data_IF_250768303538
#
_entry.id   IF_250768303538
#
_cell.length_a   1.000
_cell.length_b   1.000
_cell.length_c   1.000
_cell.angle_alpha   90.00
_cell.angle_beta   90.00
_cell.angle_gamma   90.00
#
_symmetry.space_group_name_H-M   'P 1'
#
loop_
_entity.id
_entity.type
_entity.pdbx_description
1 polymer ?
#
# COMPACT_ATOMS: atom_id res chain seq x y z
N UNK A 1 -27.59 1.81 0.50
CA UNK A 1 -27.58 2.67 -0.61
C UNK A 1 -27.16 1.93 -1.92
N UNK A 2 -27.54 2.72 -2.62
CA UNK A 2 -27.30 2.14 -4.47
C UNK A 2 -26.33 1.56 -3.88
N UNK A 3 -25.44 0.45 -4.98
CA UNK A 3 -24.06 0.18 -5.02
C UNK A 3 -22.94 1.73 -5.90
N UNK A 4 -22.19 1.58 -5.55
CA UNK A 4 -21.28 3.05 -5.61
C UNK A 4 -20.53 2.83 -7.15
N UNK A 5 -20.49 3.98 -7.90
CA UNK A 5 -19.67 3.81 -8.90
C UNK A 5 -18.36 4.40 -8.21
N UNK A 6 -17.32 3.05 -9.05
CA UNK A 6 -15.66 3.50 -8.45
C UNK A 6 -14.71 3.77 -9.52
N UNK A 7 -13.82 4.46 -8.97
CA UNK A 7 -12.78 4.71 -10.33
C UNK A 7 -11.27 4.58 -8.88
N UNK A 8 -10.65 4.16 -9.68
CA UNK A 8 -9.29 3.76 -10.17
C UNK A 8 -8.17 4.51 -10.53
N UNK A 9 -7.81 5.58 -10.16
CA UNK A 9 -7.14 6.31 -10.70
C UNK A 9 -5.49 5.56 -10.51
N UNK A 10 -4.82 5.21 -11.43
CA UNK A 10 -3.77 4.43 -11.75
C UNK A 10 -3.64 3.01 -11.70
N UNK A 11 -4.82 2.38 -12.41
CA UNK A 11 -5.41 0.91 -11.86
C UNK A 11 -4.33 0.13 -12.83
N UNK A 12 -3.31 0.50 -13.41
CA UNK A 12 -2.63 -0.48 -14.40
C UNK A 12 -1.17 -0.32 -13.63
N UNK A 13 -0.90 0.08 -12.51
CA UNK A 13 0.32 0.19 -11.95
C UNK A 13 0.13 -0.65 -11.02
N UNK A 14 1.25 -0.98 -10.29
CA UNK A 14 1.45 -2.36 -9.11
C UNK A 14 0.07 -2.68 -8.18
N UNK A 15 0.66 -1.47 -7.10
CA UNK A 15 -0.82 -1.45 -6.39
C UNK A 15 -1.97 -1.61 -6.92
N UNK A 16 -2.14 -0.45 -7.91
CA UNK A 16 -3.49 0.03 -8.56
C UNK A 16 -4.32 -1.66 -9.41
N UNK A 17 -3.32 -2.21 -10.40
CA UNK A 17 -3.61 -3.57 -10.34
C UNK A 17 -4.36 -4.48 -9.94
N UNK A 18 -3.90 -4.88 -9.08
CA UNK A 18 -3.77 -5.49 -7.69
C UNK A 18 -4.87 -5.64 -7.06
N UNK A 19 -5.59 -3.66 -6.38
CA UNK A 19 -6.67 -3.18 -6.26
C UNK A 19 -8.00 -3.25 -7.07
N UNK A 20 -7.59 -3.17 -8.78
CA UNK A 20 -8.72 -3.55 -9.75
C UNK A 20 -9.28 -5.10 -9.90
N UNK A 21 -8.30 -6.24 -9.92
CA UNK A 21 -8.38 -6.88 -9.56
C UNK A 21 -9.11 -7.86 -8.53
N UNK A 22 -8.78 -7.12 -7.10
CA UNK A 22 -9.52 -7.55 -6.29
C UNK A 22 -10.95 -7.44 -6.06
N UNK A 23 -11.02 -6.07 -6.76
CA UNK A 23 -12.14 -5.43 -7.23
C UNK A 23 -13.32 -5.93 -8.19
N UNK A 24 -12.74 -6.73 -9.18
CA UNK A 24 -13.28 -7.62 -10.13
C UNK A 24 -13.60 -9.12 -9.88
N UNK A 25 -12.72 -9.52 -9.13
CA UNK A 25 -12.71 -11.08 -8.93
C UNK A 25 -13.48 -11.75 -7.65
N UNK A 26 -13.84 -11.05 -6.92
CA UNK A 26 -13.86 -11.27 -5.52
C UNK A 26 -15.59 -11.17 -5.27
N UNK A 27 -16.37 -12.45 -5.86
CA UNK A 27 -17.45 -12.92 -5.81
C UNK A 27 -18.47 -12.42 -4.43
N UNK A 28 -17.67 -12.45 -3.44
CA UNK A 28 -18.07 -12.27 -1.86
C UNK A 28 -18.24 -10.17 -2.04
N UNK A 29 -17.69 -9.74 -2.43
CA UNK A 29 -17.90 -7.82 -2.28
C UNK A 29 -18.81 -7.40 -3.03
N UNK A 30 -19.11 -6.36 -2.44
CA UNK A 30 -20.25 -5.99 -2.97
C UNK A 30 -20.45 -5.68 -4.57
N UNK A 31 -21.32 -5.87 -4.97
CA UNK A 31 -21.45 -5.44 -6.86
C UNK A 31 -21.59 -3.73 -6.78
N UNK A 32 -20.11 -3.25 -7.21
CA UNK A 32 -20.22 -1.68 -7.76
C UNK A 32 -21.24 -1.79 -8.89
N UNK A 33 -22.10 -0.19 -9.08
CA UNK A 33 -22.76 -0.30 -10.25
C UNK A 33 -21.80 -0.08 -11.04
N UNK A 34 -20.19 0.35 -11.05
CA UNK A 34 -19.33 0.21 -12.05
C UNK A 34 -18.15 0.32 -11.18
N UNK A 35 -17.20 -0.24 -11.86
CA UNK A 35 -15.76 -0.50 -11.63
C UNK A 35 -15.33 0.36 -12.34
N UNK A 36 -14.37 1.39 -12.40
CA UNK A 36 -13.87 2.36 -13.74
C UNK A 36 -12.20 2.54 -13.36
N UNK A 37 -11.43 1.93 -14.71
CA UNK A 37 -9.96 1.91 -14.00
C UNK A 37 -9.88 3.35 -15.00
N UNK A 38 -8.92 4.21 -14.36
CA UNK A 38 -9.11 5.55 -15.03
C UNK A 38 -7.27 5.41 -15.24
N UNK A 39 -7.02 5.35 -16.81
CA UNK A 39 -5.84 5.58 -17.35
C UNK A 39 -5.43 6.26 -18.45
N UNK A 40 -4.23 6.65 -18.70
CA UNK A 40 -3.53 7.66 -19.65
C UNK A 40 -3.87 7.43 -20.92
N UNK A 41 -3.56 6.17 -21.76
CA UNK A 41 -3.97 5.35 -22.57
C UNK A 41 -4.09 3.95 -22.53
N UNK A 42 -4.60 3.58 -23.55
CA UNK A 42 -5.16 2.44 -23.74
C UNK A 42 -4.01 1.26 -23.60
N UNK A 43 -3.90 0.10 -22.57
CA UNK A 43 -2.60 -0.75 -23.03
C UNK A 43 -3.61 -2.44 -22.68
N UNK A 44 -2.43 -3.30 -23.16
CA UNK A 44 -2.84 -4.49 -22.91
C UNK A 44 -3.33 -4.96 -21.34
N UNK A 45 -3.54 -4.55 -20.29
CA UNK A 45 -3.77 -4.32 -18.71
C UNK A 45 -5.24 -4.21 -19.39
N UNK A 46 -5.49 -2.47 -19.74
CA UNK A 46 -6.96 -1.70 -19.78
C UNK A 46 -7.55 -2.82 -20.18
N UNK A 47 -7.26 -2.99 -21.77
CA UNK A 47 -8.01 -4.46 -22.21
C UNK A 47 -8.18 -5.74 -21.43
N UNK A 48 -7.66 -6.08 -21.01
CA UNK A 48 -7.87 -7.45 -20.21
C UNK A 48 -8.83 -6.71 -18.65
N UNK A 49 -9.17 -5.69 -17.87
CA UNK A 49 -9.55 -5.85 -16.85
C UNK A 49 -10.80 -5.07 -17.71
N UNK A 50 -11.50 -4.56 -19.38
CA UNK A 50 -12.28 -4.13 -19.84
C UNK A 50 -13.06 -5.57 -19.86
N UNK A 51 -11.86 -6.71 -20.46
CA UNK A 51 -12.74 -8.20 -20.73
C UNK A 51 -13.78 -8.68 -19.58
N UNK A 52 -12.92 -8.86 -18.19
CA UNK A 52 -13.44 -9.02 -17.50
C UNK A 52 -14.39 -7.90 -16.20
N UNK A 53 -14.82 -6.97 -17.36
CA UNK A 53 -16.10 -6.45 -17.16
C UNK A 53 -15.73 -4.66 -16.08
N UNK A 54 -14.36 -4.33 -15.97
CA UNK A 54 -14.40 -2.90 -15.76
C UNK A 54 -14.78 -1.97 -16.75
N UNK A 55 -14.81 -0.61 -16.76
CA UNK A 55 -14.97 0.52 -17.49
C UNK A 55 -13.35 1.02 -17.75
N UNK A 56 -13.07 1.42 -18.92
CA UNK A 56 -11.92 1.89 -19.26
C UNK A 56 -12.00 3.34 -19.57
N UNK A 57 -11.46 4.27 -18.52
CA UNK A 57 -12.20 5.70 -18.83
C UNK A 57 -10.58 6.43 -19.71
N UNK A 58 -10.15 7.22 -20.34
CA UNK A 58 -9.09 7.66 -20.98
C UNK A 58 -8.97 9.21 -20.47
N UNK A 59 -8.10 9.52 -19.00
CA UNK A 59 -8.30 10.81 -19.00
C UNK A 59 -7.19 11.66 -19.17
N UNK A 60 -7.20 12.96 -19.18
CA UNK A 60 -5.95 13.88 -19.54
C UNK A 60 -6.17 14.85 -18.04
N UNK A 61 -5.16 15.92 -18.10
CA UNK A 61 -5.84 17.08 -16.78
C UNK A 61 -6.96 18.00 -17.39
N UNK A 62 -7.05 17.81 -18.97
CA UNK A 62 -8.42 19.05 -19.17
C UNK A 62 -9.58 18.34 -19.42
N UNK A 63 -9.40 16.80 -19.36
CA UNK A 63 -11.20 16.13 -19.47
C UNK A 63 -11.32 15.03 -18.08
N UNK A 64 -10.52 15.67 -16.69
CA UNK A 64 -10.81 14.97 -15.46
C UNK A 64 -12.08 15.20 -14.58
N UNK A 65 -13.06 16.46 -14.84
CA UNK A 65 -14.30 16.22 -14.58
C UNK A 65 -15.47 15.36 -15.60
N UNK A 66 -14.99 14.69 -16.88
CA UNK A 66 -15.67 14.45 -17.85
C UNK A 66 -15.27 13.04 -17.13
N UNK A 67 -14.04 12.79 -16.89
CA UNK A 67 -13.77 11.41 -16.72
C UNK A 67 -14.21 11.22 -15.70
N UNK A 68 -14.79 11.64 -14.96
CA UNK A 68 -14.96 11.59 -13.31
C UNK A 68 -16.25 11.44 -12.89
N UNK A 69 -17.46 12.08 -14.17
CA UNK A 69 -18.73 11.72 -14.20
C UNK A 69 -19.55 10.63 -13.86
N UNK A 70 -20.68 11.04 -12.74
CA UNK A 70 -21.20 9.67 -12.35
C UNK A 70 -19.81 8.63 -10.97
N UNK A 71 -19.15 9.23 -11.05
CA UNK A 71 -18.45 8.72 -10.19
C UNK A 71 -18.76 8.69 -8.57
N UNK A 72 -18.36 8.12 -7.68
CA UNK A 72 -19.01 8.53 -6.25
C UNK A 72 -17.65 8.23 -5.33
N UNK A 73 -17.10 6.84 -5.64
CA UNK A 73 -15.92 6.90 -4.82
C UNK A 73 -14.56 6.93 -5.68
N UNK A 74 -13.33 7.64 -5.21
CA UNK A 74 -11.89 7.75 -6.44
C UNK A 74 -10.89 7.24 -5.63
N UNK A 75 -10.58 6.31 -5.82
CA UNK A 75 -9.15 5.05 -5.61
C UNK A 75 -7.84 6.02 -5.79
N UNK A 76 -7.24 6.51 -5.79
CA UNK A 76 -5.88 6.82 -6.19
C UNK A 76 -4.43 6.48 -5.96
N UNK A 77 -4.03 5.48 -7.13
CA UNK A 77 -2.75 4.56 -6.74
C UNK A 77 -1.43 5.14 -7.90
N UNK A 78 -1.77 6.34 -7.74
CA UNK A 78 -0.73 7.03 -8.95
C UNK A 78 0.49 7.33 -8.04
N UNK A 79 1.58 6.91 -8.70
CA UNK A 79 2.76 6.60 -8.12
C UNK A 79 3.21 7.80 -8.13
N UNK A 80 4.29 8.32 -7.52
CA UNK A 80 5.52 9.40 -7.11
C UNK A 80 5.72 10.29 -8.03
N UNK A 81 5.78 9.40 -9.43
CA UNK A 81 6.30 10.51 -10.62
C UNK A 81 5.20 10.96 -11.08
N UNK A 82 3.55 11.02 -10.51
CA UNK A 82 2.75 11.37 -11.20
C UNK A 82 2.08 12.43 -9.89
N UNK A 83 2.45 13.38 -9.31
CA UNK A 83 1.92 14.58 -8.64
C UNK A 83 1.49 15.39 -9.51
N UNK A 84 2.01 15.76 -10.59
CA UNK A 84 1.10 17.23 -11.05
C UNK A 84 -0.47 16.44 -11.36
N UNK A 85 -0.52 15.33 -11.97
CA UNK A 85 -1.60 14.66 -12.01
C UNK A 85 -2.88 14.51 -10.80
N UNK A 86 -1.97 13.66 -9.62
CA UNK A 86 -2.75 14.00 -8.44
C UNK A 86 -3.43 15.19 -8.06
N UNK A 87 -2.45 16.50 -8.44
CA UNK A 87 -3.12 17.87 -8.17
C UNK A 87 -4.28 18.46 -8.83
N UNK A 88 -4.03 17.93 -10.18
CA UNK A 88 -5.16 17.74 -11.37
C UNK A 88 -6.33 17.41 -10.92
N UNK A 89 -6.25 16.18 -10.01
CA UNK A 89 -7.36 15.38 -9.79
C UNK A 89 -7.55 16.32 -8.59
N UNK A 90 -7.29 16.49 -7.90
CA UNK A 90 -7.84 17.08 -6.45
C UNK A 90 -8.95 18.53 -7.23
N UNK A 91 -8.16 19.06 -7.83
CA UNK A 91 -8.59 20.29 -8.46
C UNK A 91 -10.38 20.06 -9.30
N UNK A 92 -10.38 18.71 -9.18
CA UNK A 92 -11.71 18.35 -10.66
C UNK A 92 -12.55 17.70 -9.45
N UNK A 93 -12.26 17.43 -8.48
CA UNK A 93 -12.59 16.71 -7.49
C UNK A 93 -14.41 17.67 -7.25
N UNK A 94 -14.03 19.37 -7.33
CA UNK A 94 -15.07 19.80 -6.49
C UNK A 94 -16.76 19.82 -7.64
N UNK A 95 -16.25 19.54 -9.20
CA UNK A 95 -17.11 19.52 -9.86
C UNK A 95 -17.45 18.50 -10.49
N UNK A 96 -17.85 17.16 -9.43
CA UNK A 96 -17.78 15.65 -9.46
C UNK A 96 -18.58 15.35 -8.56
N UNK A 97 -19.52 14.27 -8.46
CA UNK A 97 -20.48 13.13 -7.85
C UNK A 97 -19.43 12.52 -6.94
N UNK A 98 -17.99 13.16 -6.40
CA UNK A 98 -17.55 11.67 -5.86
C UNK A 98 -17.80 12.35 -4.06
N UNK A 99 -17.85 11.48 -3.33
CA UNK A 99 -17.99 11.57 -1.61
C UNK A 99 -16.86 10.89 -1.24
N UNK A 100 -16.25 9.80 -1.23
CA UNK A 100 -14.75 9.83 -0.90
C UNK A 100 -13.92 9.38 -1.73
N UNK A 101 -12.58 9.89 -1.48
CA UNK A 101 -11.52 10.24 -1.90
C UNK A 101 -10.63 9.39 -1.01
N UNK A 102 -9.95 8.31 -1.64
CA UNK A 102 -8.84 7.26 -1.26
C UNK A 102 -7.31 8.00 -1.72
N UNK A 103 -6.52 9.14 -1.01
CA UNK A 103 -4.93 9.42 -1.87
C UNK A 103 -3.95 8.42 -1.85
N UNK A 104 -3.35 8.69 -2.62
CA UNK A 104 -2.23 7.35 -2.97
C UNK A 104 -0.99 7.33 -1.14
N UNK A 105 -1.60 6.95 -0.31
CA UNK A 105 -1.07 6.68 0.59
C UNK A 105 -0.18 5.22 0.63
N UNK A 106 -1.28 4.53 1.36
CA UNK A 106 -1.19 2.97 0.61
C UNK A 106 0.34 2.26 1.43
N UNK A 107 0.87 3.14 2.00
CA UNK A 107 2.09 2.52 2.63
C UNK A 107 2.53 2.83 4.55
N UNK A 108 3.38 3.48 4.51
CA UNK A 108 3.56 3.95 5.97
C UNK A 108 3.12 5.31 6.60
N UNK A 109 2.68 5.34 7.27
CA UNK A 109 2.03 6.16 8.23
C UNK A 109 3.32 7.96 8.00
N UNK A 110 3.27 8.33 7.30
CA UNK A 110 4.50 9.63 7.66
C UNK A 110 3.98 10.37 8.70
N UNK A 111 3.12 10.63 8.93
CA UNK A 111 2.62 11.83 10.54
C UNK A 111 3.49 11.37 11.82
N UNK A 112 4.04 10.06 11.75
CA UNK A 112 4.97 9.67 13.24
C UNK A 112 6.21 10.09 12.63
N UNK A 113 6.77 10.84 12.11
CA UNK A 113 8.29 11.39 11.82
C UNK A 113 8.15 12.59 11.50
N UNK A 114 9.48 13.18 11.36
CA UNK A 114 9.15 14.57 11.58
C UNK A 114 10.68 15.28 10.24
N UNK A 115 11.23 14.23 10.14
CA UNK A 115 12.51 14.74 9.18
C UNK A 115 12.24 14.44 7.26
N UNK A 116 12.40 15.41 7.07
CA UNK A 116 12.45 15.45 5.86
C UNK A 116 12.79 14.56 4.15
N UNK A 117 11.81 14.00 3.34
CA UNK A 117 11.77 13.26 2.53
C UNK A 117 10.97 13.66 1.46
N UNK A 118 11.30 14.15 0.31
CA UNK A 118 10.48 15.38 -0.90
C UNK A 118 9.20 13.76 -1.05
N UNK A 119 9.06 12.89 -1.33
CA UNK A 119 7.94 11.70 -1.69
C UNK A 119 7.01 12.33 -0.43
N UNK A 120 7.52 11.68 0.52
CA UNK A 120 6.82 11.83 1.70
C UNK A 120 5.75 13.30 2.34
N UNK A 121 7.00 14.38 1.82
CA UNK A 121 6.40 15.90 1.82
C UNK A 121 5.42 16.27 0.96
N UNK A 122 5.64 15.54 -0.67
CA UNK A 122 4.05 15.65 -1.28
C UNK A 122 3.18 14.94 -1.04
N UNK A 123 3.40 14.03 -0.20
CA UNK A 123 2.03 13.25 0.19
C UNK A 123 1.33 14.11 1.35
N UNK A 124 2.36 14.54 2.10
CA UNK A 124 1.62 15.98 3.25
C UNK A 124 1.10 16.95 2.86
N UNK A 125 1.51 17.53 1.94
CA UNK A 125 1.42 18.52 0.30
C UNK A 125 0.03 18.47 0.32
N UNK A 126 -0.37 16.87 -0.25
CA UNK A 126 -1.63 16.64 -0.73
C UNK A 126 -2.47 16.40 -0.14
N UNK A 127 -2.43 16.01 1.24
CA UNK A 127 -3.19 15.69 1.93
C UNK A 127 -3.85 17.30 2.78
N UNK A 128 -2.88 18.22 2.88
CA UNK A 128 -3.33 19.52 3.43
C UNK A 128 -4.59 20.39 2.07
N UNK A 129 -3.89 20.00 0.66
CA UNK A 129 -4.72 20.43 -0.47
C UNK A 129 -5.88 20.06 -0.13
N UNK A 130 -5.91 18.82 -0.47
CA UNK A 130 -7.24 18.02 -0.38
C UNK A 130 -8.16 18.65 0.84
N UNK A 131 -7.63 18.80 2.12
CA UNK A 131 -8.71 19.21 3.06
C UNK A 131 -9.13 20.81 2.77
N UNK A 132 -8.00 21.97 1.97
CA UNK A 132 -8.46 23.09 1.85
C UNK A 132 -9.73 22.83 0.12
N UNK A 133 -8.99 22.45 -1.03
CA UNK A 133 -9.84 22.20 -2.20
C UNK A 133 -11.13 21.27 -1.50
N UNK A 134 -11.57 20.23 -1.44
CA UNK A 134 -12.62 19.40 -0.63
C UNK A 134 -12.86 18.96 0.46
N UNK A 135 -13.10 20.03 0.96
CA UNK A 135 -13.93 20.07 2.23
C UNK A 135 -14.94 19.14 2.67
N UNK A 136 -16.13 18.93 1.54
CA UNK A 136 -17.14 18.39 1.39
C UNK A 136 -17.38 16.90 1.19
N UNK A 137 -16.08 16.31 1.15
CA UNK A 137 -15.60 15.23 0.65
C UNK A 137 -14.68 14.37 1.54
N UNK A 138 -15.01 13.09 1.85
CA UNK A 138 -14.20 12.11 2.66
C UNK A 138 -13.25 11.98 2.30
N UNK A 139 -12.39 12.04 3.37
CA UNK A 139 -10.91 11.48 2.89
C UNK A 139 -10.60 10.81 3.48
N UNK A 140 -9.68 9.55 3.36
CA UNK A 140 -9.71 8.66 3.81
C UNK A 140 -8.39 7.86 3.21
N UNK A 141 -7.13 7.98 4.57
CA UNK A 141 -5.54 7.57 4.41
C UNK A 141 -5.79 5.93 4.79
N UNK A 142 -5.40 5.04 3.60
CA UNK A 142 -5.25 4.01 4.37
C UNK A 142 -3.64 3.69 4.03
N UNK A 143 -2.96 3.08 5.79
CA UNK A 143 -1.78 2.90 5.93
C UNK A 143 -1.50 1.07 6.16
N UNK A 144 -0.61 0.67 4.93
CA UNK A 144 -0.63 -0.76 5.01
C UNK A 144 0.34 -1.32 5.47
N UNK A 145 0.80 -0.25 6.02
CA UNK A 145 2.78 -0.74 6.70
C UNK A 145 3.18 -1.02 5.14
N UNK A 146 4.08 -1.83 5.30
CA UNK A 146 5.02 -2.39 3.94
C UNK A 146 4.31 -3.67 3.32
N UNK A 147 4.66 -3.36 1.98
CA UNK A 147 3.76 -4.68 1.23
C UNK A 147 4.65 -5.71 0.81
N UNK A 148 3.81 -6.79 1.55
CA UNK A 148 4.26 -7.95 2.32
C UNK A 148 5.21 -9.05 0.40
N UNK A 149 4.79 -8.52 -0.37
CA UNK A 149 5.26 -9.17 -1.54
C UNK A 149 6.88 -8.65 -1.87
N UNK A 150 7.05 -7.23 -1.98
CA UNK A 150 7.94 -6.47 -1.97
C UNK A 150 8.83 -6.12 -0.76
N UNK A 151 8.31 -6.49 0.34
CA UNK A 151 9.11 -5.82 1.39
C UNK A 151 10.39 -6.94 1.94
N UNK A 152 10.20 -8.20 1.08
CA UNK A 152 10.95 -9.39 1.99
C UNK A 152 12.55 -9.33 0.61
N UNK A 153 12.76 -8.72 0.68
CA UNK A 153 14.21 -8.38 -0.30
C UNK A 153 15.43 -7.42 -0.06
N UNK A 154 16.47 -8.00 -0.89
CA UNK A 154 18.05 -7.47 -0.08
C UNK A 154 18.06 -5.84 0.39
N UNK A 155 17.21 -5.09 -0.37
CA UNK A 155 16.86 -3.20 0.02
C UNK A 155 16.22 -3.29 1.08
N UNK A 156 15.49 -4.03 1.94
CA UNK A 156 15.09 -4.06 3.16
C UNK A 156 16.43 -5.06 4.28
N UNK A 157 17.08 -5.16 3.55
CA UNK A 157 18.37 -6.13 4.48
C UNK A 157 17.87 -7.73 4.25
N UNK A 158 16.79 -8.43 3.57
CA UNK A 158 16.72 -9.77 3.57
C UNK A 158 17.49 -10.45 2.47
N UNK A 159 18.94 -10.38 3.07
CA UNK A 159 19.59 -11.03 1.56
C UNK A 159 19.31 -12.62 1.04
N UNK A 160 18.51 -13.38 0.65
CA UNK A 160 18.04 -14.36 0.63
C UNK A 160 18.93 -15.13 -0.05
N UNK A 161 19.73 -14.44 -1.34
CA UNK A 161 20.62 -15.36 -1.83
C UNK A 161 22.10 -15.61 -1.20
N UNK A 162 22.33 -15.09 0.10
CA UNK A 162 23.65 -15.21 0.59
C UNK A 162 22.70 -16.14 1.96
N UNK A 163 21.52 -16.52 2.38
CA UNK A 163 21.27 -16.38 3.29
C UNK A 163 21.50 -16.03 4.53
N UNK A 164 20.99 -14.38 4.83
CA UNK A 164 21.88 -13.44 5.91
C UNK A 164 20.69 -12.00 5.79
N UNK A 165 20.22 -12.00 6.68
CA UNK A 165 19.04 -11.15 7.24
C UNK A 165 20.11 -10.08 8.10
N UNK A 166 19.67 -8.94 7.79
CA UNK A 166 20.32 -7.90 8.62
C UNK A 166 18.93 -6.88 8.66
N UNK A 167 18.91 -7.25 10.64
CA UNK A 167 18.42 -5.39 11.20
C UNK A 167 18.84 -4.32 11.44
N UNK A 168 18.22 -3.14 11.33
CA UNK A 168 19.00 -1.79 11.72
C UNK A 168 18.65 -2.14 13.41
N UNK A 169 19.49 -2.11 14.38
CA UNK A 169 18.95 -1.50 15.85
C UNK A 169 18.47 -3.00 16.17
N UNK A 170 17.69 -3.43 16.82
CA UNK A 170 17.14 -4.69 17.37
C UNK A 170 16.36 -5.86 16.49
N UNK A 171 16.86 -7.00 16.22
CA UNK A 171 16.41 -7.66 15.32
C UNK A 171 15.35 -8.47 15.61
N UNK A 172 14.47 -8.14 16.82
CA UNK A 172 13.43 -8.77 17.34
C UNK A 172 12.13 -7.36 17.45
N UNK A 173 12.84 -6.27 17.04
CA UNK A 173 11.69 -5.48 16.66
C UNK A 173 10.48 -5.90 15.42
N UNK A 174 9.51 -5.69 15.86
CA UNK A 174 8.67 -6.03 14.87
C UNK A 174 7.83 -4.85 13.76
N UNK A 175 7.58 -4.92 12.70
CA UNK A 175 7.11 -4.55 11.39
C UNK A 175 6.26 -5.10 10.98
N UNK A 176 5.09 -4.02 10.78
CA UNK A 176 3.81 -4.78 10.02
C UNK A 176 3.76 -4.73 8.54
N UNK A 177 3.43 -5.89 7.90
CA UNK A 177 3.22 -6.05 6.20
C UNK A 177 1.93 -6.35 6.03
N UNK A 178 1.40 -5.97 5.08
CA UNK A 178 0.07 -6.35 4.42
C UNK A 178 0.32 -6.69 2.70
N UNK A 179 -0.51 -7.42 2.55
CA UNK A 179 -0.15 -8.08 1.12
C UNK A 179 -1.24 -7.29 -0.09
N UNK A 180 -0.34 -6.60 -1.36
CA UNK A 180 -1.01 -5.21 -2.46
C UNK A 180 -2.71 -6.50 -2.29
N UNK A 181 -3.04 -7.88 -2.57
CA UNK A 181 -3.85 -7.89 -2.65
C UNK A 181 -4.76 -7.95 -1.55
N UNK A 182 -4.38 -7.92 -0.08
CA UNK A 182 -5.40 -7.46 0.69
C UNK A 182 -5.64 -6.07 1.28
N UNK A 183 -5.00 -5.50 0.45
CA UNK A 183 -5.24 -3.96 0.48
C UNK A 183 -6.37 -3.63 -0.53
N UNK A 184 -6.69 -4.50 -1.63
CA UNK A 184 -7.34 -4.70 -2.41
C UNK A 184 -9.11 -5.02 -1.94
N UNK A 185 -8.60 -6.49 -1.45
CA UNK A 185 -9.68 -6.36 -0.52
C UNK A 185 -10.38 -5.94 0.44
N UNK A 186 -9.65 -5.49 1.19
CA UNK A 186 -10.02 -4.40 2.76
C UNK A 186 -10.52 -3.01 2.10
N UNK A 187 -10.00 -2.64 1.13
CA UNK A 187 -10.93 -1.49 0.28
C UNK A 187 -12.07 -1.76 -0.59
N UNK A 188 -12.30 -3.14 -0.82
CA UNK A 188 -13.09 -3.67 -0.98
C UNK A 188 -14.67 -3.65 -0.16
N UNK A 189 -13.96 -4.08 0.91
CA UNK A 189 -15.06 -3.56 2.54
C UNK A 189 -15.32 -2.31 2.36
N UNK A 190 -14.30 -1.49 2.99
CA UNK A 190 -14.37 0.43 3.25
C UNK A 190 -15.49 0.92 1.91
N UNK A 191 -15.65 0.16 0.65
CA UNK A 191 -16.39 0.47 -0.22
C UNK A 191 -18.20 0.20 0.60
N UNK A 192 -18.42 -0.43 0.80
CA UNK A 192 -19.67 -1.17 1.58
C UNK A 192 -20.13 0.01 2.64
N UNK A 193 -19.27 0.80 2.92
CA UNK A 193 -19.83 1.85 4.55
C UNK A 193 -20.29 2.61 3.40
N UNK A 194 -21.22 3.53 4.24
CA UNK A 194 -21.72 4.71 4.07
C UNK A 194 -20.42 5.35 4.20
N UNK A 195 -20.09 6.69 2.93
CA UNK A 195 -18.87 7.58 3.20
C UNK A 195 -18.42 8.33 4.17
N UNK A 196 -19.36 8.55 4.73
CA UNK A 196 -19.16 9.09 5.93
C UNK A 196 -18.86 8.68 7.41
N UNK A 197 -18.89 7.43 7.21
CA UNK A 197 -18.69 6.49 7.93
C UNK A 197 -17.42 6.06 8.52
N UNK A 198 -16.46 5.89 6.67
CA UNK A 198 -15.19 5.89 6.44
C UNK A 198 -14.21 6.52 7.39
N UNK A 199 -13.47 5.54 8.16
CA UNK A 199 -12.41 6.48 8.92
C UNK A 199 -11.55 7.78 8.42
N UNK A 200 -10.87 8.56 8.91
CA UNK A 200 -10.14 9.64 8.13
C UNK A 200 -8.54 8.50 7.90
N UNK A 201 -8.23 7.60 9.04
CA UNK A 201 -6.89 7.03 8.93
C UNK A 201 -7.83 5.51 9.21
N UNK A 202 -6.54 4.14 8.10
CA UNK A 202 -6.97 3.20 8.49
C UNK A 202 -5.70 2.60 8.37
N UNK A 203 -5.84 1.69 9.12
CA UNK A 203 -3.64 1.32 9.40
C UNK A 203 -4.01 -0.03 9.72
N UNK A 204 -3.68 -0.76 8.44
CA UNK A 204 -3.78 -2.40 8.12
C UNK A 204 -2.61 -3.12 8.52
N UNK A 205 -2.57 -4.42 9.32
CA UNK A 205 -1.68 -5.07 9.48
C UNK A 205 -2.08 -6.59 9.13
N UNK A 206 -1.54 -6.86 7.90
CA UNK A 206 -1.99 -8.35 7.22
C UNK A 206 -0.93 -9.31 7.77
N UNK A 207 0.40 -9.12 8.35
CA UNK A 207 0.78 -9.99 9.27
C UNK A 207 2.00 -8.64 10.50
N UNK A 208 2.42 -9.41 11.35
CA UNK A 208 3.36 -8.39 11.97
C UNK A 208 4.22 -8.92 12.34
N UNK A 209 5.76 -9.02 11.95
CA UNK A 209 6.71 -10.01 13.03
C UNK A 209 8.18 -8.89 12.53
N UNK A 210 8.93 -9.48 13.58
CA UNK A 210 10.50 -9.06 13.19
C UNK A 210 11.15 -9.87 12.77
N UNK A 211 12.35 -9.01 11.77
CA UNK A 211 13.82 -9.86 11.07
C UNK A 211 13.63 -11.07 11.60
N UNK A 212 13.87 -11.26 12.82
CA UNK A 212 14.53 -12.31 13.87
C UNK A 212 13.66 -13.75 13.08
N UNK A 213 12.21 -13.53 13.51
CA UNK A 213 11.24 -14.54 12.89
C UNK A 213 10.73 -14.74 11.61
N UNK A 214 10.95 -13.48 10.91
CA UNK A 214 11.38 -13.40 9.50
C UNK A 214 11.98 -15.30 8.89
N UNK A 215 13.23 -14.44 9.77
CA UNK A 215 14.17 -15.64 8.92
C UNK A 215 14.17 -17.18 9.16
N UNK A 216 13.45 -16.97 10.52
CA UNK A 216 13.07 -18.49 10.99
C UNK A 216 12.04 -18.61 10.13
N UNK A 217 10.86 -18.30 9.94
CA UNK A 217 9.46 -18.69 9.09
C UNK A 217 10.60 -19.33 7.05
N UNK A 218 11.62 -18.15 6.94
CA UNK A 218 11.96 -18.41 5.45
C UNK A 218 13.14 -19.84 5.65
N UNK A 219 13.43 -19.81 7.13
CA UNK A 219 14.14 -21.08 6.72
C UNK A 219 13.57 -21.98 7.12
N UNK A 220 12.66 -22.35 7.99
CA UNK A 220 11.62 -23.32 7.94
C UNK A 220 11.38 -24.05 6.67
N UNK A 221 10.63 -22.99 5.78
CA UNK A 221 10.45 -23.12 4.42
C UNK A 221 10.96 -23.35 3.05
N UNK A 222 12.55 -23.37 3.27
CA UNK A 222 13.35 -23.68 2.82
C UNK A 222 13.78 -25.04 3.01
N UNK A 223 13.77 -25.77 4.03
CA UNK A 223 14.15 -27.20 4.37
C UNK A 223 15.47 -27.30 4.38
N UNK A 224 16.27 -26.09 3.83
CA UNK A 224 17.84 -26.23 3.91
C UNK A 224 18.77 -25.92 5.23
N UNK A 225 19.41 -26.77 5.51
CA UNK A 225 20.18 -26.89 6.76
C UNK A 225 20.97 -25.96 7.50
N UNK A 226 21.22 -25.05 6.48
CA UNK A 226 22.31 -23.96 6.80
C UNK A 226 22.07 -23.00 7.37
N UNK A 227 20.79 -22.71 7.97
CA UNK A 227 20.11 -21.37 8.09
C UNK A 227 20.10 -19.79 7.50
N UNK A 228 19.29 -19.61 7.86
CA UNK A 228 19.60 -18.11 7.77
C UNK A 228 20.32 -17.17 8.80
N UNK A 229 21.67 -16.30 8.50
CA UNK A 229 22.51 -15.76 9.61
C UNK A 229 21.46 -14.33 9.72
N UNK A 230 21.45 -14.02 10.72
CA UNK A 230 20.38 -12.48 11.49
C UNK A 230 21.83 -11.61 11.65
N UNK A 231 21.82 -10.81 11.97
CA UNK A 231 22.83 -9.60 11.58
C UNK A 231 21.94 -8.36 12.11
N UNK A 232 23.08 -7.29 12.94
CA UNK A 232 22.33 -6.46 13.38
C UNK A 232 23.12 -4.80 13.08
N UNK A 233 23.25 -4.47 12.50
CA UNK A 233 23.92 -2.56 12.24
C UNK A 233 23.49 -1.61 13.41
N UNK A 234 24.26 -0.86 13.97
CA UNK A 234 23.94 0.47 14.66
C UNK A 234 23.00 1.13 14.01
N UNK A 235 21.73 0.96 14.47
CA UNK A 235 20.66 2.27 14.09
C UNK A 235 20.85 3.46 14.06
N UNK A 236 22.11 3.94 14.99
CA UNK A 236 22.58 5.65 15.39
C UNK A 236 23.80 5.56 14.30
N UNK A 237 24.24 5.12 13.80
CA UNK A 237 25.41 4.94 12.68
C UNK A 237 24.24 4.97 11.71
N UNK A 238 23.66 3.63 11.08
CA UNK A 238 22.58 3.94 10.00
C UNK A 238 22.34 4.67 9.74
N UNK A 239 21.57 5.38 10.61
CA UNK A 239 20.74 6.76 10.32
C UNK A 239 21.59 7.77 9.79
N UNK A 240 22.45 8.09 10.62
CA UNK A 240 23.26 9.54 10.59
C UNK A 240 24.07 9.33 9.22
N UNK A 241 24.72 7.93 8.60
CA UNK A 241 25.15 7.55 7.18
C UNK A 241 23.77 8.05 6.22
N UNK A 242 22.46 7.79 6.09
CA UNK A 242 21.24 8.20 5.83
C UNK A 242 21.05 9.59 5.40
N UNK A 243 21.33 9.91 6.32
CA UNK A 243 20.90 11.56 6.38
C UNK A 243 22.05 12.11 5.78
N UNK A 244 23.13 11.89 5.61
CA UNK A 244 24.97 12.08 5.48
C UNK A 244 24.92 11.91 3.83
N UNK A 245 23.95 10.81 3.46
CA UNK A 245 23.72 10.66 1.87
C UNK A 245 22.32 10.21 1.73
N UNK A 246 21.67 11.37 1.21
CA UNK A 246 20.36 11.19 1.42
C UNK A 246 19.89 10.46 -0.17
N UNK A 247 19.25 9.61 -0.39
CA UNK A 247 18.68 8.53 -1.55
C UNK A 247 17.12 9.07 -1.65
N UNK A 248 17.08 8.97 -3.08
CA UNK A 248 15.56 9.68 -3.55
C UNK A 248 14.93 8.45 -2.66
N UNK A 249 15.12 6.92 -3.32
CA UNK A 249 14.27 5.72 -2.88
C UNK A 249 14.09 5.76 -1.26
N UNK A 250 12.93 5.21 -1.06
CA UNK A 250 12.61 5.19 0.49
C UNK A 250 13.19 3.99 1.06
N UNK A 251 13.43 3.35 0.87
CA UNK A 251 13.78 1.77 1.32
C UNK A 251 14.88 1.97 2.57
N UNK A 252 16.13 2.90 2.05
CA UNK A 252 17.18 3.41 3.40
C UNK A 252 16.61 3.64 4.93
N UNK A 253 15.33 4.79 4.52
CA UNK A 253 14.53 5.58 5.64
C UNK A 253 13.82 4.68 6.01
N UNK A 254 12.90 3.46 5.36
CA UNK A 254 11.66 2.77 5.96
C UNK A 254 12.37 1.37 6.69
N UNK A 255 14.11 1.22 6.39
CA UNK A 255 14.58 1.01 7.31
C UNK A 255 15.19 1.03 8.39
N UNK A 256 15.38 2.36 9.10
CA UNK A 256 15.81 2.84 10.27
C UNK A 256 14.10 3.13 10.97
N UNK A 257 12.85 3.59 9.79
CA UNK A 257 11.55 3.40 10.53
C UNK A 257 11.21 1.79 11.12
N UNK A 258 11.59 0.70 10.37
CA UNK A 258 11.43 -0.41 11.03
C UNK A 258 11.81 -0.37 12.53
N UNK A 259 13.21 -0.12 12.38
CA UNK A 259 13.52 0.31 13.77
C UNK A 259 13.47 0.96 15.13
N UNK A 260 12.92 1.74 14.36
CA UNK A 260 12.24 2.70 15.69
C UNK A 260 10.85 2.39 16.16
N UNK A 261 10.01 1.24 15.46
CA UNK A 261 9.03 0.29 15.50
C UNK A 261 7.77 1.85 15.37
N UNK A 262 8.36 2.60 14.50
CA UNK A 262 7.33 3.57 13.54
C UNK A 262 6.56 2.91 12.14
N UNK A 263 6.63 1.45 11.69
CA UNK A 263 5.86 0.96 11.41
C UNK A 263 4.83 -0.73 11.85
N UNK A 264 5.08 -0.25 13.29
CA UNK A 264 4.62 -1.47 13.92
C UNK A 264 2.68 -1.21 14.23
N UNK A 265 1.49 -1.68 13.41
CA UNK A 265 0.35 -1.19 13.65
C UNK A 265 0.18 -2.56 14.81
N UNK A 266 0.48 -3.44 15.39
CA UNK A 266 0.16 -3.99 16.46
C UNK A 266 -0.47 -3.09 17.54
N UNK A 267 -0.61 -3.56 18.59
CA UNK A 267 -1.95 -3.03 19.76
C UNK A 267 -0.24 -2.43 20.58
N UNK A 268 0.56 -2.66 20.63
CA UNK A 268 1.89 -2.23 21.22
C UNK A 268 2.60 -1.00 20.56
N UNK A 269 2.10 -0.89 19.49
CA UNK A 269 2.71 0.28 18.68
C UNK A 269 1.41 1.21 18.16
N UNK A 270 1.63 1.36 16.45
CA UNK A 270 0.46 2.63 16.38
C UNK A 270 -0.97 1.85 16.08
N UNK A 271 -1.18 0.47 16.84
CA UNK A 271 -2.57 -0.08 16.37
C UNK A 271 -3.07 -0.64 14.86
N UNK A 272 -3.90 -1.11 14.77
CA UNK A 272 -4.42 -1.22 13.49
C UNK A 272 -6.01 -1.50 13.77
N UNK A 273 -6.71 -1.52 12.71
CA UNK A 273 -8.44 -0.79 12.33
C UNK A 273 -8.33 -2.27 11.53
N UNK A 274 -8.42 -3.76 11.14
CA UNK A 274 -8.16 -4.80 11.18
C UNK A 274 -9.73 -5.08 11.20
N UNK A 275 -10.10 -4.59 12.34
CA UNK A 275 -11.42 -4.78 12.80
C UNK A 275 -12.54 -4.36 11.70
N UNK A 276 -11.96 -3.76 11.12
CA UNK A 276 -13.43 -2.84 10.31
C UNK A 276 -13.39 -4.16 8.93
N UNK A 277 -12.79 -4.49 8.83
CA UNK A 277 -12.35 -5.28 7.82
C UNK A 277 -12.94 -7.05 7.88
N UNK A 278 -12.76 -7.17 8.83
CA UNK A 278 -12.57 -9.25 9.28
C UNK A 278 -13.98 -9.20 9.41
N UNK A 279 -13.94 -10.53 9.05
CA UNK A 279 -15.24 -11.13 9.63
C UNK A 279 -16.39 -10.73 8.14
N UNK A 280 -16.09 -9.70 7.74
CA UNK A 280 -16.81 -9.02 6.69
C UNK A 280 -16.90 -10.02 5.72
N UNK A 281 -18.14 -10.35 4.43
CA UNK A 281 -18.06 -11.04 3.77
C UNK A 281 -17.25 -10.74 2.73
N UNK A 282 -16.67 -11.68 2.14
CA UNK A 282 -15.66 -11.59 0.53
C UNK A 282 -13.87 -11.39 1.37
N UNK A 283 -13.87 -11.10 2.41
CA UNK A 283 -12.58 -10.43 2.79
C UNK A 283 -11.81 -11.92 3.04
N UNK A 284 -12.04 -12.52 3.73
CA UNK A 284 -11.54 -14.32 4.28
C UNK A 284 -10.40 -13.86 5.48
N UNK A 285 -8.96 -14.01 4.72
CA UNK A 285 -8.38 -13.83 5.97
C UNK A 285 -6.98 -13.32 5.30
N UNK A 286 -6.48 -12.38 5.97
CA UNK A 286 -5.17 -11.95 5.49
C UNK A 286 -3.99 -13.08 4.84
N UNK A 287 -3.11 -12.36 4.00
CA UNK A 287 -1.84 -13.34 3.66
C UNK A 287 -1.01 -13.10 4.80
N UNK A 288 -0.11 -14.04 5.12
CA UNK A 288 0.65 -13.84 6.35
C UNK A 288 2.62 -14.27 5.93
N UNK A 289 3.17 -13.96 6.10
CA UNK A 289 4.80 -14.44 6.14
C UNK A 289 4.86 -15.63 5.72
N UNK A 290 4.11 -16.78 6.65
CA UNK A 290 4.31 -18.22 6.13
C UNK A 290 3.84 -18.79 4.97
N UNK A 291 2.75 -17.66 4.29
CA UNK A 291 1.82 -17.85 3.23
C UNK A 291 3.04 -17.23 1.98
N UNK A 292 3.49 -16.28 2.34
CA UNK A 292 4.90 -15.86 1.21
C UNK A 292 5.72 -17.08 1.25
N UNK A 293 6.34 -17.64 2.81
CA UNK A 293 7.45 -18.03 2.82
C UNK A 293 7.11 -19.75 2.13
N UNK A 294 6.09 -20.30 2.00
CA UNK A 294 5.51 -21.09 1.48
C UNK A 294 5.08 -21.38 -0.36
N UNK A 295 4.91 -19.84 -0.49
CA UNK A 295 4.83 -19.54 -2.43
C UNK A 295 6.21 -19.66 -2.76
N UNK A 296 7.16 -19.33 -2.20
CA UNK A 296 8.60 -18.72 -2.48
C UNK A 296 9.93 -19.85 -1.85
N UNK A 297 9.10 -21.22 -1.83
CA UNK A 297 10.01 -21.92 -1.04
C UNK A 297 10.97 -21.56 -0.20
N UNK A 298 10.41 -20.59 1.26
CA UNK A 298 11.85 -19.79 1.90
C UNK A 298 12.56 -18.61 1.23
N UNK A 299 12.49 -18.77 -0.34
CA UNK A 299 13.46 -17.69 -0.80
C UNK A 299 12.67 -16.62 -1.50
N UNK A 300 12.04 -15.73 -1.30
CA UNK A 300 11.78 -14.42 -1.85
C UNK A 300 12.96 -13.86 -2.35
N UNK A 301 12.91 -13.26 -3.46
CA UNK A 301 13.35 -12.68 -4.46
C UNK A 301 15.37 -13.37 -4.21
N UNK A 302 14.93 -14.68 -4.37
CA UNK A 302 16.38 -15.57 -4.20
C UNK A 302 17.54 -15.44 -5.19
N UNK A 303 17.37 -14.64 -6.35
CA UNK A 303 18.28 -14.36 -7.08
C UNK A 303 18.50 -12.71 -6.89
N UNK A 304 17.59 -12.27 -6.57
CA UNK A 304 17.90 -10.66 -6.34
C UNK A 304 19.40 -9.92 -5.48
N UNK A 305 19.55 -9.13 -5.98
CA UNK A 305 20.85 -7.98 -5.11
C UNK A 305 20.53 -6.58 -4.91
N UNK A 306 20.71 -6.13 -4.16
CA UNK A 306 20.89 -4.66 -3.60
C UNK A 306 22.13 -4.32 -3.87
N UNK A 307 22.50 -2.84 -4.84
CA UNK A 307 23.59 -2.40 -5.44
C UNK A 307 24.59 -1.78 -4.28
#
# INVERSE_FOLDING_TARGET
MPPPAVAVAGGTGNLGSKIVKQLLTSSSLPRFRELIVLARAESDKTREFQSQGASVRIYSEDNLPKALDGVDVLINTVGSTGHHFKEAMLRALPQTSVKLYFPSEFGVDHYVHDFPHEEWDAKKKHYRLAQELIPGIRISRVYAGLFLEDSIGPWFGFNTKHSRYEAIGSPDQVTSYTSMDDVGRALGVLLTLDPAKVPEQVHLAGDSKSVAEIAQIMDEASGEKNGIEVTSASLAEYKAEVFANPRPTPEKYLRFLMAEGLIDHTAKGLGNDNALVEGADGFGRWKTLQDLARETGGKPWGDAEWP
#
